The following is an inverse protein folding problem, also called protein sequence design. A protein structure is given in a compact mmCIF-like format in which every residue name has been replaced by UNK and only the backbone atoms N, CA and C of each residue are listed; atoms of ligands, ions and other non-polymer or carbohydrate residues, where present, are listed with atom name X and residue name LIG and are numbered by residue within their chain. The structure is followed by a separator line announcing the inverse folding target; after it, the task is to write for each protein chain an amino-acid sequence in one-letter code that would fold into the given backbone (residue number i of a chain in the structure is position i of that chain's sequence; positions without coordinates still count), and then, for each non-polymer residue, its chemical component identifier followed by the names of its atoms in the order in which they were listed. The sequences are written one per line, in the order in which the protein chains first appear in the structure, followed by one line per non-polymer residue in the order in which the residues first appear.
data_IF_939742264342
#
_entry.id   IF_939742264342
#
_cell.length_a   1.000
_cell.length_b   1.000
_cell.length_c   1.000
_cell.angle_alpha   90.00
_cell.angle_beta   90.00
_cell.angle_gamma   90.00
#
_symmetry.space_group_name_H-M   'P 1'
#
loop_
_entity.id
_entity.type
_entity.pdbx_description
1 polymer ?
#
# COMPACT_ATOMS: atom_id res chain seq x y z
N UNK A 1 -13.17 -7.14 -24.00
CA UNK A 1 -12.67 -7.73 -23.09
C UNK A 1 -13.63 -8.21 -21.78
N UNK A 2 -12.84 -10.18 -21.51
CA UNK A 2 -13.95 -10.60 -20.66
C UNK A 2 -13.33 -9.84 -19.07
N UNK A 3 -13.86 -10.43 -18.28
CA UNK A 3 -13.31 -10.03 -16.83
C UNK A 3 -12.00 -10.57 -16.65
N UNK A 4 -11.90 -11.72 -17.03
CA UNK A 4 -10.22 -12.55 -17.05
C UNK A 4 -9.42 -12.13 -17.87
N UNK A 5 -9.75 -11.25 -18.91
CA UNK A 5 -8.75 -10.79 -19.68
C UNK A 5 -8.53 -9.52 -19.21
N UNK A 6 -9.06 -8.86 -18.47
CA UNK A 6 -8.96 -7.66 -17.89
C UNK A 6 -7.97 -7.85 -16.70
N UNK A 7 -8.07 -8.94 -15.96
CA UNK A 7 -7.44 -9.39 -15.29
C UNK A 7 -5.83 -9.47 -15.31
N UNK A 8 -6.05 -10.58 -16.37
CA UNK A 8 -4.57 -10.74 -17.11
C UNK A 8 -3.59 -9.64 -17.52
N UNK A 9 -4.69 -8.64 -18.25
CA UNK A 9 -4.01 -7.29 -18.32
C UNK A 9 -3.01 -6.56 -17.50
N UNK A 10 -4.32 -6.51 -16.48
CA UNK A 10 -3.97 -5.04 -15.38
C UNK A 10 -1.93 -6.28 -14.52
N UNK A 11 -2.06 -7.63 -14.35
CA UNK A 11 -1.20 -7.97 -14.06
C UNK A 11 -0.21 -8.01 -14.50
N UNK A 12 0.18 -7.95 -16.20
CA UNK A 12 0.79 -8.01 -17.33
C UNK A 12 1.62 -6.52 -16.99
N UNK A 13 0.43 -5.31 -17.21
CA UNK A 13 0.79 -4.19 -16.93
C UNK A 13 1.50 -4.03 -15.45
N UNK A 14 1.16 -4.07 -14.60
CA UNK A 14 1.63 -4.60 -12.62
C UNK A 14 3.14 -4.90 -12.64
N UNK A 15 3.52 -6.20 -13.27
CA UNK A 15 4.98 -6.79 -13.45
C UNK A 15 5.16 -6.07 -14.45
N UNK A 16 5.18 -5.53 -15.62
CA UNK A 16 5.85 -4.93 -16.28
C UNK A 16 6.53 -3.34 -15.59
N UNK A 17 5.49 -2.71 -14.90
CA UNK A 17 5.42 -1.04 -14.24
C UNK A 17 6.33 -1.61 -13.05
N UNK A 18 6.47 -3.10 -12.48
CA UNK A 18 7.15 -2.87 -11.31
C UNK A 18 8.37 -3.57 -11.26
N UNK A 19 8.95 -4.13 -12.49
CA UNK A 19 10.18 -4.66 -12.94
C UNK A 19 11.83 -3.81 -12.48
N UNK A 20 11.04 -2.44 -12.61
CA UNK A 20 12.16 -1.40 -12.46
C UNK A 20 11.39 -0.47 -11.58
N UNK A 21 11.42 -0.58 -10.10
CA UNK A 21 11.13 0.37 -9.14
C UNK A 21 11.69 1.58 -9.40
N UNK A 22 12.86 1.92 -9.92
CA UNK A 22 13.93 3.50 -10.11
C UNK A 22 13.19 4.03 -11.16
N UNK A 23 12.54 3.31 -12.22
CA UNK A 23 12.01 4.12 -13.45
C UNK A 23 10.97 4.54 -13.12
N UNK A 24 10.25 4.96 -11.76
CA UNK A 24 9.35 5.62 -11.59
C UNK A 24 9.34 6.14 -10.33
N UNK A 25 10.27 7.54 -10.40
CA UNK A 25 10.24 8.37 -9.08
C UNK A 25 9.27 8.27 -7.88
N UNK A 26 9.30 7.65 -6.74
CA UNK A 26 8.08 8.52 -6.02
C UNK A 26 8.45 9.35 -5.90
N UNK A 27 7.22 10.45 -5.15
CA UNK A 27 6.67 11.97 -5.23
C UNK A 27 7.29 12.22 -3.88
N UNK A 28 7.91 13.41 -3.87
CA UNK A 28 8.56 13.78 -2.56
C UNK A 28 7.99 13.64 -1.47
N UNK A 29 6.49 13.57 -1.28
CA UNK A 29 5.50 13.56 -0.31
C UNK A 29 5.71 12.08 0.55
N UNK A 30 5.79 11.23 -0.41
CA UNK A 30 6.14 9.53 -0.07
C UNK A 30 7.51 9.75 1.18
N UNK A 31 8.14 9.89 1.18
CA UNK A 31 9.42 10.15 2.08
C UNK A 31 8.71 11.09 3.63
N UNK A 32 8.48 12.18 3.38
CA UNK A 32 7.59 12.65 4.42
C UNK A 32 6.61 11.86 5.49
N UNK A 33 5.62 11.42 4.35
CA UNK A 33 4.64 10.43 5.14
C UNK A 33 5.41 8.86 5.93
N UNK A 34 6.65 8.58 5.47
CA UNK A 34 7.16 7.54 5.99
C UNK A 34 7.60 7.63 7.23
N UNK A 35 8.89 9.10 6.95
CA UNK A 35 9.26 9.86 8.23
C UNK A 35 8.25 9.99 9.20
N UNK A 36 7.35 10.55 9.22
CA UNK A 36 6.32 10.99 10.11
C UNK A 36 5.92 9.62 10.64
N UNK A 37 5.56 8.08 9.94
CA UNK A 37 5.00 6.88 9.99
C UNK A 37 5.73 6.18 11.46
N UNK A 38 7.09 6.52 10.91
CA UNK A 38 8.26 6.44 11.64
C UNK A 38 8.59 6.17 12.95
N UNK A 39 8.54 8.05 13.30
CA UNK A 39 8.63 8.66 14.20
C UNK A 39 7.44 8.41 15.14
N UNK A 40 6.67 8.19 14.96
CA UNK A 40 5.28 7.95 15.26
C UNK A 40 5.50 6.23 16.48
N UNK A 41 5.99 5.64 15.62
CA UNK A 41 6.48 4.25 15.77
C UNK A 41 7.27 4.16 16.94
N UNK A 42 8.24 5.05 16.55
CA UNK A 42 9.54 5.39 17.41
C UNK A 42 9.05 5.83 19.17
N UNK A 43 7.90 7.07 18.58
CA UNK A 43 7.63 7.37 19.72
C UNK A 43 5.93 6.95 20.98
N UNK A 44 6.08 5.81 20.31
CA UNK A 44 4.72 4.83 20.52
C UNK A 44 3.21 5.33 20.57
N UNK A 45 3.24 6.80 19.71
CA UNK A 45 1.96 6.87 18.99
C UNK A 45 1.30 6.01 18.01
N UNK A 46 2.14 5.66 17.18
CA UNK A 46 1.70 4.14 16.67
C UNK A 46 2.29 3.28 16.44
N UNK A 47 1.40 2.36 16.25
CA UNK A 47 1.68 0.40 17.04
C UNK A 47 1.62 -0.42 15.87
N UNK A 48 2.18 -1.16 15.49
CA UNK A 48 2.02 -2.23 14.32
C UNK A 48 0.71 -3.38 14.69
N UNK A 49 0.03 -3.87 14.24
CA UNK A 49 -1.43 -4.54 14.56
C UNK A 49 -1.57 -5.81 13.18
N UNK A 50 -1.91 -6.77 13.64
CA UNK A 50 -2.32 -7.95 12.91
C UNK A 50 -3.45 -7.66 12.23
N UNK A 51 -3.08 -8.55 10.98
CA UNK A 51 -3.51 -7.81 9.78
C UNK A 51 -5.21 -8.41 9.73
N UNK A 52 -5.26 -9.25 10.01
CA UNK A 52 -6.64 -10.03 10.85
C UNK A 52 -7.64 -8.96 11.63
N UNK A 53 -6.99 -8.14 12.00
CA UNK A 53 -7.54 -7.52 13.59
C UNK A 53 -8.08 -6.14 12.78
N UNK A 54 -6.83 -5.35 11.73
CA UNK A 54 -6.76 -4.33 11.32
C UNK A 54 -8.24 -4.45 10.54
N UNK A 55 -8.25 -5.32 9.49
CA UNK A 55 -9.25 -5.43 8.46
C UNK A 55 -10.28 -5.68 9.29
N UNK A 56 -10.69 -6.72 10.61
CA UNK A 56 -12.22 -6.60 11.58
C UNK A 56 -12.40 -5.00 11.87
N UNK A 57 -11.56 -4.22 12.41
CA UNK A 57 -11.84 -3.23 12.87
C UNK A 57 -12.40 -1.76 11.24
N UNK A 58 -11.36 -2.24 10.75
CA UNK A 58 -12.09 -1.12 9.51
C UNK A 58 -13.41 -1.59 9.05
N UNK A 59 -13.59 -2.63 8.59
CA UNK A 59 -14.88 -2.87 8.32
C UNK A 59 -16.15 -2.45 8.82
N UNK A 60 -16.04 -3.16 10.45
CA UNK A 60 -17.10 -3.14 11.69
C UNK A 60 -16.93 -1.06 11.42
N UNK A 61 -16.42 -0.14 11.35
CA UNK A 61 -16.21 1.25 11.21
C UNK A 61 -16.98 1.89 9.73
N UNK A 62 -16.96 1.10 8.98
CA UNK A 62 -16.97 1.57 7.53
C UNK A 62 -18.98 1.08 7.37
N UNK A 63 -19.11 -0.53 8.03
CA UNK A 63 -20.28 -0.71 7.96
C UNK A 63 -21.56 0.04 8.28
#
# INVERSE_FOLDING_TARGET
MSVEEKLQTMEALWQSLSADPAAIESPAWHEEELAERERKIESGEAKFVEWEKAKAEIRRRTS
#
